data_IF_320455025169
#
_entry.id   IF_320455025169
#
_cell.length_a   1.000
_cell.length_b   1.000
_cell.length_c   1.000
_cell.angle_alpha   90.00
_cell.angle_beta   90.00
_cell.angle_gamma   90.00
#
_symmetry.space_group_name_H-M   'P 1'
#
loop_
_entity.id
_entity.type
_entity.pdbx_description
1 polymer ?
#
# COMPACT_ATOMS: atom_id res chain seq x y z
N UNK A 1 60.15 -1.83 -17.84
CA UNK A 1 58.59 -1.13 -17.21
C UNK A 1 58.43 -2.00 -15.88
N UNK A 2 59.08 -1.15 -14.97
CA UNK A 2 58.25 -1.26 -13.47
C UNK A 2 57.18 -1.32 -13.24
N UNK A 3 56.37 -2.88 -12.95
CA UNK A 3 55.25 -2.21 -12.75
C UNK A 3 54.77 -1.86 -11.09
N UNK A 4 54.64 -0.95 -10.68
CA UNK A 4 54.66 -0.77 -9.44
C UNK A 4 53.12 -0.97 -8.96
N UNK A 5 53.02 -2.16 -7.78
CA UNK A 5 51.65 -2.75 -6.96
C UNK A 5 51.21 -1.70 -6.99
N UNK A 6 49.43 -1.84 -6.99
CA UNK A 6 48.42 -1.22 -6.72
C UNK A 6 48.57 -1.35 -4.93
N UNK A 7 49.00 -0.35 -4.00
CA UNK A 7 48.89 -0.31 -2.59
C UNK A 7 47.59 -1.26 -2.07
N UNK A 8 47.88 -2.65 -1.43
CA UNK A 8 46.90 -3.50 -1.40
C UNK A 8 45.35 -2.86 -0.18
N UNK A 9 46.16 -1.78 0.38
CA UNK A 9 45.11 -0.69 0.94
C UNK A 9 43.89 -0.04 0.16
N UNK A 10 44.83 0.59 -0.81
CA UNK A 10 43.69 1.52 -2.02
C UNK A 10 43.18 -0.09 -2.86
N UNK A 11 42.80 -1.10 -2.87
CA UNK A 11 41.99 -2.01 -3.23
C UNK A 11 40.84 -2.87 -2.53
N UNK A 12 41.49 -2.84 -1.26
CA UNK A 12 40.73 -2.92 -0.37
C UNK A 12 39.28 -1.93 0.08
N UNK A 13 40.16 -0.86 0.36
CA UNK A 13 39.31 0.70 0.23
C UNK A 13 38.23 0.78 -0.54
N UNK A 14 38.39 0.65 -2.06
CA UNK A 14 38.06 0.28 -3.38
C UNK A 14 37.06 -0.47 -3.40
N UNK A 15 36.86 -2.05 -2.74
CA UNK A 15 36.11 -3.26 -2.38
C UNK A 15 34.91 -2.57 -1.57
N UNK A 16 35.71 -2.22 -0.54
CA UNK A 16 34.94 -1.41 0.49
C UNK A 16 33.43 -0.95 0.29
N UNK A 17 34.04 -0.03 -0.59
CA UNK A 17 33.29 1.36 -0.98
C UNK A 17 32.54 0.96 -1.84
N UNK A 18 32.66 0.07 -3.26
CA UNK A 18 31.75 -0.50 -3.96
C UNK A 18 30.75 -1.18 -3.36
N UNK A 19 31.11 -2.04 -2.64
CA UNK A 19 30.08 -2.91 -1.69
C UNK A 19 29.33 -2.26 -1.08
N UNK A 20 29.56 -1.16 -0.45
CA UNK A 20 28.90 -0.42 1.27
C UNK A 20 27.88 0.74 -0.05
N UNK A 21 28.33 1.16 -1.46
CA UNK A 21 27.97 1.78 -2.08
C UNK A 21 26.40 0.98 -2.62
N UNK A 22 26.86 -0.30 -3.42
CA UNK A 22 25.77 -1.77 -3.64
C UNK A 22 24.68 -1.55 -2.28
N UNK A 23 25.05 -2.08 -1.38
CA UNK A 23 24.19 -2.56 -0.62
C UNK A 23 22.97 -1.06 -0.43
N UNK A 24 23.85 0.19 -0.22
CA UNK A 24 22.65 0.79 0.09
C UNK A 24 21.98 1.27 -0.79
N UNK A 25 22.45 1.76 -1.93
CA UNK A 25 21.79 1.48 -3.24
C UNK A 25 20.74 0.42 -3.27
N UNK A 26 20.60 -0.56 -3.25
CA UNK A 26 19.98 -1.96 -2.95
C UNK A 26 19.13 -1.38 -2.13
N UNK A 27 19.22 -1.28 -0.70
CA UNK A 27 18.29 -1.02 0.35
C UNK A 27 17.10 0.01 0.32
N UNK A 28 17.44 1.48 -0.67
CA UNK A 28 17.46 2.36 -1.27
C UNK A 28 16.07 2.28 -1.96
N UNK A 29 16.72 1.53 -2.72
CA UNK A 29 15.97 0.90 -4.29
C UNK A 29 14.58 0.26 -4.00
N UNK A 30 14.77 -0.77 -2.71
CA UNK A 30 13.67 -1.10 -2.83
C UNK A 30 12.30 -0.19 -1.85
N UNK A 31 12.90 0.57 -1.14
CA UNK A 31 11.79 1.36 -0.99
C UNK A 31 11.14 3.15 -1.85
N UNK A 32 11.74 2.77 -3.19
CA UNK A 32 10.76 3.96 -3.88
C UNK A 32 10.50 3.33 -4.76
N UNK A 33 10.21 2.09 -5.28
CA UNK A 33 9.89 1.28 -6.00
C UNK A 33 8.02 1.56 -5.60
N UNK A 34 7.24 2.00 -6.85
CA UNK A 34 6.15 2.05 -6.38
C UNK A 34 6.00 0.55 -7.01
N UNK A 35 4.56 -0.05 -6.21
CA UNK A 35 4.05 -1.68 -6.27
C UNK A 35 2.81 -1.66 -7.22
N UNK A 36 2.51 -2.79 -7.45
CA UNK A 36 1.38 -2.82 -8.68
C UNK A 36 0.27 -2.69 -7.93
N UNK A 37 -0.62 -2.29 -8.44
CA UNK A 37 -1.87 -1.91 -7.72
C UNK A 37 -3.06 -2.70 -9.10
N UNK A 38 -4.24 -3.72 -8.82
CA UNK A 38 -4.85 -4.06 -9.34
C UNK A 38 -5.49 -3.13 -10.19
N UNK A 39 -5.60 -3.57 -11.19
CA UNK A 39 -6.73 -2.58 -11.99
C UNK A 39 -8.10 -2.57 -11.98
N UNK A 40 -8.57 -1.43 -12.38
CA UNK A 40 -10.06 -0.87 -11.49
C UNK A 40 -10.92 -2.20 -12.29
N UNK A 41 -10.58 -2.74 -13.48
CA UNK A 41 -11.32 -3.64 -14.44
C UNK A 41 -10.84 -5.19 -13.69
N UNK A 42 -10.22 -5.34 -12.51
CA UNK A 42 -10.04 -7.03 -11.97
C UNK A 42 -11.19 -7.47 -11.75
N UNK A 43 -11.42 -8.72 -12.06
CA UNK A 43 -12.48 -9.11 -11.84
C UNK A 43 -12.61 -9.14 -9.90
N UNK A 44 -11.33 -9.62 -9.52
CA UNK A 44 -11.73 -10.65 -8.65
C UNK A 44 -12.03 -9.01 -7.77
N UNK A 45 -11.42 -8.06 -7.48
CA UNK A 45 -11.44 -6.64 -6.95
C UNK A 45 -13.08 -6.27 -7.48
N UNK A 46 -13.22 -5.91 -8.03
CA UNK A 46 -14.80 -6.02 -8.92
C UNK A 46 -15.39 -6.73 -7.82
N UNK A 47 -15.85 -8.15 -7.94
CA UNK A 47 -16.87 -8.99 -7.37
C UNK A 47 -16.39 -8.69 -5.82
N UNK A 48 -15.28 -8.49 -5.28
CA UNK A 48 -14.99 -8.40 -4.15
C UNK A 48 -15.39 -7.41 -3.35
N UNK A 49 -15.49 -5.98 -3.98
CA UNK A 49 -15.93 -5.25 -3.32
C UNK A 49 -17.65 -4.61 -3.87
N UNK A 50 -17.74 -5.71 -4.74
CA UNK A 50 -19.50 -5.81 -5.15
C UNK A 50 -20.39 -6.49 -4.13
N UNK A 51 -19.46 -7.37 -3.17
CA UNK A 51 -20.46 -8.02 -1.52
C UNK A 51 -20.33 -7.38 -0.76
N UNK A 52 -19.32 -6.14 -0.72
CA UNK A 52 -18.89 -5.19 0.44
C UNK A 52 -19.43 -3.93 0.21
N UNK A 53 -20.20 -3.20 -1.38
CA UNK A 53 -20.98 -2.35 -1.49
C UNK A 53 -22.37 -2.48 -1.48
N UNK A 54 -23.37 -2.75 -0.31
CA UNK A 54 -24.60 -2.48 -0.65
C UNK A 54 -25.10 -1.58 -1.41
N UNK A 55 -26.07 -1.73 -2.26
CA UNK A 55 -26.93 -0.64 -3.17
C UNK A 55 -27.92 0.10 -2.50
N UNK A 56 -26.66 1.20 -1.41
CA UNK A 56 -27.74 2.00 -0.76
C UNK A 56 -27.31 3.34 -1.90
N UNK A 57 -26.98 3.83 -2.34
CA UNK A 57 -26.65 4.66 -3.00
C UNK A 57 -25.33 5.41 -2.72
N UNK A 58 -24.46 4.70 -1.40
CA UNK A 58 -23.58 5.70 -1.13
C UNK A 58 -21.99 5.04 -1.42
N UNK A 59 -21.27 5.57 -1.53
CA UNK A 59 -19.80 5.94 -2.29
C UNK A 59 -19.31 4.65 -0.90
N UNK A 60 -18.51 3.73 -1.34
CA UNK A 60 -17.82 2.54 -0.62
C UNK A 60 -16.24 2.66 -0.42
N UNK A 61 -15.69 2.89 0.06
CA UNK A 61 -14.06 3.28 0.44
C UNK A 61 -13.52 2.18 0.75
N UNK A 62 -12.56 1.16 0.48
CA UNK A 62 -11.88 0.22 1.51
C UNK A 62 -10.32 0.56 1.26
N UNK A 63 -10.10 0.28 2.46
CA UNK A 63 -8.57 0.64 3.09
C UNK A 63 -8.13 -0.65 3.65
N UNK A 64 -7.20 -0.71 2.51
CA UNK A 64 -5.90 -2.50 2.93
C UNK A 64 -4.67 -1.59 3.35
N UNK A 65 -4.75 -2.30 4.84
CA UNK A 65 -3.47 -1.83 5.24
C UNK A 65 -2.87 -2.93 5.91
N UNK A 66 -1.78 -2.72 6.20
CA UNK A 66 -0.67 -3.51 7.18
C UNK A 66 -0.48 -3.18 8.37
N UNK A 67 -0.21 -3.65 9.70
CA UNK A 67 -0.30 -3.84 10.70
C UNK A 67 1.56 -2.97 11.63
N UNK A 68 2.36 -4.08 10.47
CA UNK A 68 3.53 -4.16 10.72
C UNK A 68 4.39 -2.81 9.57
N UNK A 69 3.72 -2.37 8.58
CA UNK A 69 4.04 -1.59 7.79
C UNK A 69 3.88 -0.27 7.85
N UNK A 70 4.99 0.79 8.38
CA UNK A 70 4.69 2.05 8.67
C UNK A 70 3.93 3.18 7.74
N UNK A 71 4.56 3.21 6.45
CA UNK A 71 3.29 3.54 5.33
C UNK A 71 1.57 3.48 5.81
N UNK A 72 1.61 1.59 5.97
CA UNK A 72 0.36 2.06 6.50
C UNK A 72 -0.19 2.26 8.14
N UNK A 73 0.09 2.52 8.78
CA UNK A 73 0.35 2.79 9.85
C UNK A 73 -0.15 4.33 10.19
N UNK A 74 1.40 5.12 9.14
CA UNK A 74 0.85 6.75 8.80
C UNK A 74 -0.52 6.87 8.32
N UNK A 75 -1.47 5.88 7.23
CA UNK A 75 -2.65 5.93 6.98
C UNK A 75 -3.50 5.85 7.89
N UNK A 76 -3.98 4.72 8.64
CA UNK A 76 -4.09 4.31 9.53
C UNK A 76 -3.79 5.61 10.47
N UNK A 77 -3.53 5.95 11.36
CA UNK A 77 -3.57 7.41 11.90
C UNK A 77 -4.22 8.31 11.55
N UNK A 78 -3.92 8.63 10.50
CA UNK A 78 -4.92 9.46 10.06
C UNK A 78 -6.33 9.58 9.68
N UNK A 79 -6.68 8.03 9.48
CA UNK A 79 -8.17 7.62 9.34
C UNK A 79 -8.57 7.61 10.88
N UNK A 80 -8.04 7.24 11.73
CA UNK A 80 -8.67 7.34 13.19
C UNK A 80 -8.83 8.33 13.56
N UNK A 81 -7.63 9.83 13.01
CA UNK A 81 -8.09 10.80 13.86
C UNK A 81 -8.97 11.79 12.63
N UNK A 82 -9.26 11.37 11.74
CA UNK A 82 -10.57 11.80 10.84
C UNK A 82 -11.73 11.12 11.22
N UNK A 83 -11.70 9.97 11.66
CA UNK A 83 -13.20 9.54 11.67
C UNK A 83 -13.66 9.01 9.86
N UNK A 84 -14.93 7.87 10.11
CA UNK A 84 -15.44 7.76 8.72
C UNK A 84 -16.46 8.78 8.20
N UNK A 85 -16.62 9.04 6.99
CA UNK A 85 -17.28 10.11 6.26
C UNK A 85 -18.61 9.33 6.45
N UNK A 86 -19.57 10.78 6.79
CA UNK A 86 -21.03 10.43 6.90
C UNK A 86 -21.59 10.00 5.52
N UNK A 87 -21.18 10.99 4.20
CA UNK A 87 -21.57 10.59 3.25
C UNK A 87 -21.17 8.98 2.17
N UNK A 88 -20.17 8.15 2.93
CA UNK A 88 -19.76 7.20 2.79
C UNK A 88 -19.69 5.81 3.32
N UNK A 89 -19.90 4.24 2.66
CA UNK A 89 -19.27 3.92 3.77
C UNK A 89 -17.60 3.39 3.67
N UNK A 90 -17.05 3.34 4.64
CA UNK A 90 -15.81 2.80 5.02
C UNK A 90 -15.67 2.26 5.56
N UNK A 91 -14.55 0.96 5.01
CA UNK A 91 -14.12 -0.05 5.65
C UNK A 91 -12.52 -0.32 5.57
N UNK A 92 -12.15 -0.83 6.78
CA UNK A 92 -10.46 -0.70 6.86
C UNK A 92 -10.40 -2.95 6.71
N UNK A 93 -9.85 -2.74 5.69
CA UNK A 93 -9.11 -4.66 5.82
C UNK A 93 -7.81 -4.29 6.61
N UNK A 94 -6.92 -4.80 8.30
CA UNK A 94 -6.09 -4.55 8.48
C UNK A 94 -5.48 -5.97 8.29
N UNK A 95 -4.36 -5.71 7.45
CA UNK A 95 -3.44 -7.39 7.15
C UNK A 95 -2.83 -7.63 8.39
N UNK A 96 -2.48 -8.77 8.87
CA UNK A 96 -2.41 -9.38 10.05
C UNK A 96 -2.59 -8.16 11.28
N UNK A 97 -4.20 -8.13 10.92
CA UNK A 97 -4.46 -7.14 12.00
C UNK A 97 -4.58 -7.78 13.49
N UNK A 98 -4.05 -7.10 14.72
CA UNK A 98 -4.39 -7.50 16.30
C UNK A 98 -5.18 -7.24 16.28
N UNK A 99 -6.05 -7.38 17.49
CA UNK A 99 -7.13 -7.11 18.13
C UNK A 99 -7.36 -5.69 18.77
N UNK A 100 -5.80 -5.56 19.24
CA UNK A 100 -5.79 -3.73 19.58
C UNK A 100 -6.02 -2.84 18.52
N UNK A 101 -5.38 -3.17 17.28
CA UNK A 101 -5.27 -2.45 16.05
C UNK A 101 -6.70 -2.04 15.82
N UNK A 102 -7.81 -3.65 15.49
CA UNK A 102 -8.89 -4.05 14.90
C UNK A 102 -9.83 -2.67 15.52
N UNK A 103 -9.98 -2.92 17.18
CA UNK A 103 -10.55 -1.98 18.43
C UNK A 103 -10.35 -0.66 18.06
N UNK A 104 -9.35 -0.30 18.00
CA UNK A 104 -8.92 1.08 17.91
C UNK A 104 -9.48 1.49 16.65
N UNK A 105 -9.93 1.12 15.67
CA UNK A 105 -10.13 1.25 14.53
C UNK A 105 -11.50 1.20 14.21
N UNK A 106 -12.25 0.38 15.04
CA UNK A 106 -13.25 0.17 14.81
C UNK A 106 -14.27 1.40 16.66
N UNK A 107 -13.12 1.51 17.23
CA UNK A 107 -13.71 2.58 18.12
C UNK A 107 -13.42 4.55 17.62
N UNK A 108 -12.79 4.41 16.28
CA UNK A 108 -13.06 5.75 15.66
C UNK A 108 -14.32 5.48 14.49
N UNK A 109 -15.10 4.57 14.64
CA UNK A 109 -16.53 4.49 13.95
C UNK A 109 -15.97 3.63 12.45
N UNK A 110 -15.26 3.20 12.45
CA UNK A 110 -15.12 2.46 10.88
C UNK A 110 -15.49 1.38 11.25
N UNK A 111 -15.57 0.78 9.99
CA UNK A 111 -15.54 -1.32 9.89
C UNK A 111 -14.79 -1.73 10.34
N UNK A 112 -14.19 -2.47 10.38
CA UNK A 112 -12.97 -3.36 10.14
C UNK A 112 -12.90 -4.36 10.56
N UNK A 113 -11.88 -4.73 9.16
CA UNK A 113 -11.87 -6.59 9.47
C UNK A 113 -10.48 -7.27 9.02
N UNK A 114 -9.96 -8.06 10.40
CA UNK A 114 -8.86 -8.32 10.10
C UNK A 114 -8.61 -9.57 8.68
N UNK A 115 -7.49 -9.45 7.91
CA UNK A 115 -7.34 -10.37 6.90
C UNK A 115 -5.90 -11.10 7.21
N UNK A 116 -5.72 -11.70 6.01
CA UNK A 116 -4.22 -12.51 5.59
C UNK A 116 -3.72 -12.19 4.32
N UNK A 117 -2.59 -11.83 5.27
CA UNK A 117 -1.85 -11.49 3.56
C UNK A 117 -2.15 -12.69 2.19
N UNK A 118 -2.09 -13.74 2.59
CA UNK A 118 -2.88 -14.32 1.16
C UNK A 118 -4.44 -14.30 0.71
N UNK A 119 -5.08 -13.92 1.89
CA UNK A 119 -7.10 -13.66 1.74
C UNK A 119 -6.57 -12.56 0.60
N UNK A 120 -5.48 -11.45 1.01
CA UNK A 120 -5.78 -9.88 -0.14
C UNK A 120 -5.51 -10.08 -1.07
N UNK A 121 -4.22 -11.42 -1.56
CA UNK A 121 -4.14 -11.68 -2.72
C UNK A 121 -5.25 -12.11 -3.60
N UNK A 122 -5.53 -13.39 -2.76
CA UNK A 122 -6.85 -14.55 -3.60
C UNK A 122 -7.73 -13.78 -3.62
N UNK A 123 -8.18 -13.05 -3.23
CA UNK A 123 -9.89 -12.42 -2.74
C UNK A 123 -9.93 -11.25 -3.61
N UNK A 124 -9.00 -10.57 -3.25
CA UNK A 124 -9.00 -9.19 -4.17
C UNK A 124 -8.21 -8.53 -5.14
N UNK A 125 -7.00 -9.91 -5.41
CA UNK A 125 -6.12 -8.66 -6.39
C UNK A 125 -5.07 -8.03 -6.15
N UNK A 126 -4.84 -7.53 -4.47
CA UNK A 126 -4.50 -6.86 -4.17
C UNK A 126 -2.58 -7.36 -3.59
N UNK A 127 -1.59 -6.95 -4.30
CA UNK A 127 -0.18 -7.42 -4.18
C UNK A 127 0.17 -6.43 -3.38
N UNK A 128 -0.10 -5.44 -2.93
CA UNK A 128 0.82 -4.27 -1.97
C UNK A 128 -0.44 -3.48 -1.17
N UNK A 129 0.02 -2.81 -0.09
CA UNK A 129 -0.40 -1.65 1.17
C UNK A 129 0.35 -1.14 1.25
N UNK A 130 -0.10 0.22 1.71
CA UNK A 130 -2.08 0.81 1.93
C UNK A 130 -2.12 0.92 0.47
N UNK A 131 -3.54 0.15 0.51
CA UNK A 131 -3.94 0.93 -0.96
C UNK A 131 -5.42 1.02 -0.10
N UNK A 132 -5.73 1.87 -1.87
CA UNK A 132 -7.09 2.55 -1.59
C UNK A 132 -8.04 2.18 -2.60
N UNK A 133 -9.20 1.47 -2.25
CA UNK A 133 -10.19 1.19 -3.67
C UNK A 133 -11.39 1.97 -3.36
N UNK A 134 -12.23 2.56 -4.27
CA UNK A 134 -13.66 3.14 -4.41
C UNK A 134 -14.38 2.94 -5.40
N UNK A 135 -15.60 2.93 -5.29
CA UNK A 135 -16.15 1.99 -5.94
C UNK A 135 -17.57 3.08 -5.98
N UNK A 136 -18.16 3.46 -6.84
CA UNK A 136 -19.02 4.60 -6.96
C UNK A 136 -20.60 4.15 -6.19
N UNK A 137 -21.70 4.97 -6.28
CA UNK A 137 -22.75 4.14 -5.38
C UNK A 137 -23.46 3.32 -6.56
N UNK A 138 -23.12 2.73 -7.66
CA UNK A 138 -23.49 1.81 -8.75
C UNK A 138 -22.54 0.56 -8.15
N UNK A 139 -22.01 0.39 -7.05
CA UNK A 139 -20.49 -0.52 -6.96
C UNK A 139 -19.69 -0.89 -8.11
N UNK A 140 -19.28 0.35 -8.97
CA UNK A 140 -18.70 0.26 -9.95
C UNK A 140 -16.98 0.94 -9.43
N UNK A 141 -16.12 0.30 -9.23
CA UNK A 141 -14.80 0.28 -9.20
C UNK A 141 -14.35 1.47 -9.82
N UNK A 142 -14.08 3.03 -9.45
CA UNK A 142 -13.70 4.07 -9.64
C UNK A 142 -12.11 4.67 -9.31
N UNK A 143 -11.95 4.44 -8.79
CA UNK A 143 -10.33 4.48 -8.29
C UNK A 143 -9.54 2.89 -7.16
N UNK A 144 -8.41 2.95 -7.39
CA UNK A 144 -7.87 1.88 -6.99
C UNK A 144 -6.11 2.41 -7.21
N UNK A 145 -5.46 2.63 -6.06
CA UNK A 145 -4.28 2.92 -5.75
C UNK A 145 -4.05 3.33 -4.24
N UNK A 146 -2.98 4.38 -4.55
CA UNK A 146 -2.11 4.89 -2.99
C UNK A 146 -3.07 5.97 -2.72
N UNK A 147 -2.60 7.01 -1.68
CA UNK A 147 -3.09 7.94 -1.13
C UNK A 147 -2.12 9.65 -1.08
N UNK A 148 -1.01 8.86 -2.11
CA UNK A 148 -0.42 10.66 -1.70
C UNK A 148 0.67 10.44 -3.42
N UNK A 149 1.17 11.30 -4.00
CA UNK A 149 2.00 11.44 -5.52
C UNK A 149 3.32 10.55 -5.06
N UNK A 150 3.63 10.64 -3.23
CA UNK A 150 5.05 9.97 -2.78
C UNK A 150 4.91 9.44 -1.45
N UNK A 151 6.26 8.37 -1.24
CA UNK A 151 6.05 7.67 -0.56
C UNK A 151 6.10 8.86 0.85
N UNK A 152 5.31 8.37 2.04
CA UNK A 152 5.57 8.99 2.86
C UNK A 152 4.98 10.35 2.89
N UNK A 153 3.75 10.36 2.08
CA UNK A 153 3.12 11.55 1.62
C UNK A 153 2.69 12.28 3.01
N UNK A 154 2.81 13.58 3.66
CA UNK A 154 2.22 14.06 4.81
C UNK A 154 0.61 14.03 4.52
N UNK A 155 0.57 14.34 3.21
CA UNK A 155 -0.97 14.44 2.43
C UNK A 155 -1.59 13.42 3.02
N UNK A 156 -2.94 12.38 2.84
CA UNK A 156 -3.44 11.29 3.16
C UNK A 156 -4.38 11.96 1.99
N UNK A 157 -4.67 11.48 0.85
CA UNK A 157 -6.34 12.22 -0.33
C UNK A 157 -6.90 11.34 -0.62
N UNK A 158 -7.40 10.71 0.47
CA UNK A 158 -8.77 9.87 0.45
C UNK A 158 -9.56 10.33 0.52
N UNK A 159 -10.37 11.53 1.80
CA UNK A 159 -10.57 12.26 1.23
C UNK A 159 -11.49 13.12 -0.42
N UNK A 160 -10.12 13.58 -0.47
CA UNK A 160 -10.00 14.73 -2.06
C UNK A 160 -10.75 13.45 -3.38
N UNK A 161 -9.83 11.96 -3.18
CA UNK A 161 -10.20 11.36 -4.31
C UNK A 161 -11.32 10.61 -3.81
N UNK A 162 -11.91 10.62 -2.93
CA UNK A 162 -13.52 10.21 -3.25
C UNK A 162 -14.25 11.16 -3.61
N UNK A 163 -14.20 12.38 -3.05
CA UNK A 163 -15.44 13.48 -3.53
C UNK A 163 -15.14 14.05 -5.02
N UNK A 164 -13.74 13.72 -5.95
CA UNK A 164 -13.53 13.33 -7.24
C UNK A 164 -14.64 12.14 -7.56
N UNK A 165 -14.38 10.88 -7.12
CA UNK A 165 -15.17 9.92 -7.13
C UNK A 165 -16.66 10.35 -7.46
N UNK A 166 -17.29 10.84 -6.36
CA UNK A 166 -18.39 11.00 -6.12
C UNK A 166 -18.97 12.65 -7.17
N UNK A 167 -18.40 12.87 -7.67
CA UNK A 167 -18.39 13.86 -8.88
C UNK A 167 -18.59 13.07 -10.32
N UNK A 168 -18.33 12.00 -10.39
CA UNK A 168 -18.20 11.35 -11.20
C UNK A 168 -16.52 11.82 -12.66
N UNK A 169 -15.49 12.37 -11.61
CA UNK A 169 -14.65 13.19 -12.44
C UNK A 169 -13.71 11.66 -12.83
N UNK A 170 -12.81 11.20 -13.76
CA UNK A 170 -12.05 10.73 -13.77
C UNK A 170 -10.56 10.49 -12.98
N UNK A 171 -9.97 9.79 -12.25
CA UNK A 171 -9.34 9.97 -11.10
C UNK A 171 -8.13 8.86 -11.66
N UNK A 172 -6.67 9.64 -12.20
CA UNK A 172 -5.71 8.98 -12.34
C UNK A 172 -5.51 7.83 -11.06
N UNK A 173 -4.82 6.71 -11.22
CA UNK A 173 -4.51 5.74 -9.75
C UNK A 173 -2.87 6.60 -9.57
N UNK A 174 -3.13 7.14 -8.32
CA UNK A 174 -1.82 7.60 -7.18
C UNK A 174 -0.87 6.15 -7.01
N UNK A 175 0.72 6.57 -6.85
CA UNK A 175 1.84 5.14 -7.28
C UNK A 175 1.05 4.74 -5.51
N UNK A 176 0.96 2.93 -5.32
CA UNK A 176 1.15 2.45 -4.33
C UNK A 176 2.57 2.34 -3.51
N UNK A 177 2.74 3.11 -2.61
CA UNK A 177 4.21 2.77 -1.94
C UNK A 177 3.74 2.21 -0.42
N UNK A 178 4.58 0.90 -0.46
CA UNK A 178 4.22 0.31 0.90
C UNK A 178 5.10 -1.14 0.85
N UNK A 179 4.32 -2.14 1.78
CA UNK A 179 5.00 -3.60 1.76
C UNK A 179 4.21 -4.58 0.70
N UNK A 180 4.55 -5.49 0.35
CA UNK A 180 4.27 -6.49 -0.53
C UNK A 180 3.23 -7.40 0.38
N UNK A 181 2.16 -7.74 -0.37
CA UNK A 181 1.61 -8.65 0.04
C UNK A 181 1.86 -10.45 -0.26
N UNK A 182 1.72 -10.35 -1.54
CA UNK A 182 2.51 -11.77 -2.23
C UNK A 182 3.93 -12.55 -1.85
N UNK A 183 4.34 -13.66 -1.11
CA UNK A 183 5.36 -14.35 -1.36
C UNK A 183 6.31 -13.98 -2.94
N UNK A 184 5.72 -14.23 -3.98
CA UNK A 184 6.03 -13.53 -4.92
C UNK A 184 6.97 -12.44 -5.64
N UNK A 185 6.04 -11.66 -4.87
CA UNK A 185 6.17 -9.61 -5.20
C UNK A 185 7.81 -9.29 -3.71
N UNK A 186 7.29 -10.48 -3.13
CA UNK A 186 8.28 -10.10 -2.10
C UNK A 186 9.55 -10.50 -2.77
N UNK A 187 10.01 -11.73 -3.00
CA UNK A 187 11.23 -12.52 -3.88
C UNK A 187 11.76 -11.16 -4.85
N UNK A 188 10.85 -10.75 -5.18
CA UNK A 188 11.05 -10.28 -6.69
C UNK A 188 11.42 -8.93 -6.15
N UNK A 189 11.29 -8.43 -4.95
CA UNK A 189 11.83 -6.88 -4.72
C UNK A 189 13.16 -7.05 -3.48
N UNK A 190 12.99 -8.52 -3.18
CA UNK A 190 14.23 -8.77 -2.25
C UNK A 190 14.58 -10.27 -2.16
N UNK A 191 15.29 -10.30 -3.34
CA UNK A 191 16.12 -11.65 -4.19
C UNK A 191 16.98 -12.11 -3.09
N UNK A 192 17.68 -11.10 -1.82
CA UNK A 192 18.58 -11.22 -1.21
C UNK A 192 17.90 -11.73 -0.18
N UNK A 193 16.61 -11.87 0.28
CA UNK A 193 16.24 -12.00 1.47
C UNK A 193 16.70 -10.92 2.40
N UNK A 194 17.04 -9.63 2.52
CA UNK A 194 17.80 -8.94 3.55
C UNK A 194 17.14 -7.70 4.41
N UNK A 195 15.60 -8.16 3.62
CA UNK A 195 14.56 -7.00 4.01
C UNK A 195 13.50 -8.04 4.87
N UNK A 196 13.50 -8.63 5.80
CA UNK A 196 12.40 -9.02 6.15
C UNK A 196 11.46 -8.04 7.03
#
# INVERSE_FOLDING_TARGET
MRRRPLPFGRLLLALWGAGALSLSAYLLGSHLLALPAPAAADPRLVQSLATLSPHDGRLTLVHALYESCRCSQNVLAHLVARGPRPDARELVLVVDGEDTTLRRVREAGFEARGIAPTDLHDRYGIEGAPLLAIADARGGVRYVGGYGDRKQSPVVRDVELADRVARGEPVEALPLFGCPTSEALRSSLDPAGVVR
#
